data_IF_632509326486
#
_entry.id   IF_632509326486
#
_cell.length_a   1.000
_cell.length_b   1.000
_cell.length_c   1.000
_cell.angle_alpha   90.00
_cell.angle_beta   90.00
_cell.angle_gamma   90.00
#
_symmetry.space_group_name_H-M   'P 1'
#
loop_
_entity.id
_entity.type
_entity.pdbx_description
1 polymer ?
#
# COMPACT_ATOMS: atom_id res chain seq x y z
N UNK A 1 29.36 20.36 3.78
CA UNK A 1 28.48 20.90 4.64
C UNK A 1 27.09 21.40 3.31
N UNK A 2 26.15 20.39 3.43
CA UNK A 2 24.66 21.29 2.71
C UNK A 2 23.81 19.92 2.92
N UNK A 3 23.03 20.15 4.07
CA UNK A 3 22.06 19.60 4.96
C UNK A 3 20.83 19.14 3.87
N UNK A 4 20.73 17.91 3.41
CA UNK A 4 19.83 17.45 3.30
C UNK A 4 18.11 18.33 3.53
N UNK A 5 17.64 19.29 2.87
CA UNK A 5 16.68 19.96 3.01
C UNK A 5 15.44 18.24 2.99
N UNK A 6 15.55 17.43 3.12
CA UNK A 6 14.32 16.57 2.90
C UNK A 6 13.08 17.37 3.76
N UNK A 7 12.46 17.35 2.60
CA UNK A 7 10.69 17.98 2.72
C UNK A 7 10.80 17.32 3.91
N UNK A 8 9.46 17.71 4.78
CA UNK A 8 8.92 16.66 5.54
C UNK A 8 7.98 16.12 4.94
N UNK A 9 7.85 14.69 4.82
CA UNK A 9 6.84 13.22 3.80
C UNK A 9 5.93 13.98 5.32
N UNK A 10 4.53 14.48 4.66
CA UNK A 10 3.51 14.60 5.85
C UNK A 10 2.93 13.04 5.59
N UNK A 11 3.09 12.26 6.72
CA UNK A 11 3.04 10.93 7.00
C UNK A 11 1.09 10.90 7.40
N UNK A 12 0.60 11.19 6.25
CA UNK A 12 -0.61 10.90 6.41
C UNK A 12 -1.13 9.33 7.52
N UNK A 13 -1.58 9.36 8.23
CA UNK A 13 -1.61 8.46 9.26
C UNK A 13 -3.31 7.31 8.18
N UNK A 14 -3.22 6.16 8.41
CA UNK A 14 -4.43 5.56 7.72
C UNK A 14 -5.66 5.84 8.39
N UNK A 15 -6.45 6.19 7.53
CA UNK A 15 -7.85 6.63 8.05
C UNK A 15 -8.01 8.31 7.85
N UNK A 16 -6.80 8.71 7.36
CA UNK A 16 -7.41 10.36 7.53
C UNK A 16 -7.45 10.22 6.07
N UNK A 17 -7.94 12.11 5.99
CA UNK A 17 -8.20 12.32 4.59
C UNK A 17 -7.05 13.25 4.88
N UNK A 18 -6.74 12.54 2.73
CA UNK A 18 -5.79 13.55 2.20
C UNK A 18 -6.26 13.98 0.99
N UNK A 19 -5.11 15.13 0.24
CA UNK A 19 -5.10 15.02 -1.27
C UNK A 19 -3.88 14.67 -1.67
N UNK A 20 -4.11 14.25 -2.69
CA UNK A 20 -2.48 13.62 -3.21
C UNK A 20 -2.18 14.25 -4.32
N UNK A 21 -1.21 13.79 -4.97
CA UNK A 21 -0.56 15.22 -6.17
C UNK A 21 -1.22 15.53 -7.32
N UNK A 22 -2.25 14.40 -7.64
CA UNK A 22 -3.14 14.98 -8.64
C UNK A 22 -4.56 15.43 -8.09
N UNK A 23 -4.99 15.90 -7.25
CA UNK A 23 -5.42 16.98 -6.35
C UNK A 23 -7.15 15.79 -6.37
N UNK A 24 -6.89 14.39 -5.89
CA UNK A 24 -8.28 13.67 -5.58
C UNK A 24 -7.87 13.60 -4.22
N UNK A 25 -8.66 13.74 -3.26
CA UNK A 25 -9.06 13.60 -1.76
C UNK A 25 -9.77 12.33 -1.78
N UNK A 26 -9.50 11.65 -1.04
CA UNK A 26 -9.61 10.21 -0.35
C UNK A 26 -9.10 9.97 1.28
N UNK A 27 -9.18 8.78 1.53
CA UNK A 27 -9.18 8.61 3.06
C UNK A 27 -7.83 7.65 2.49
N UNK A 28 -6.90 7.54 3.62
CA UNK A 28 -5.45 6.84 3.02
C UNK A 28 -5.67 5.39 3.69
N UNK A 29 -5.51 4.59 3.10
CA UNK A 29 -5.74 3.17 2.89
C UNK A 29 -7.21 2.63 2.90
N UNK A 30 -8.20 3.86 2.62
CA UNK A 30 -9.89 3.55 2.20
C UNK A 30 -10.26 3.12 3.71
N UNK A 31 -9.22 2.72 5.10
CA UNK A 31 -9.81 2.39 5.62
C UNK A 31 -10.42 3.34 6.94
N UNK A 32 -11.85 3.66 6.59
CA UNK A 32 -12.66 4.86 7.18
C UNK A 32 -12.34 4.77 9.25
N UNK A 33 -11.69 5.63 9.81
CA UNK A 33 -11.65 5.21 11.47
C UNK A 33 -12.77 5.31 11.93
N UNK A 34 -12.96 4.15 12.69
CA UNK A 34 -14.09 4.12 13.58
C UNK A 34 -13.92 4.37 14.82
N UNK A 35 -14.70 4.78 15.55
CA UNK A 35 -14.48 4.76 17.13
C UNK A 35 -15.19 3.68 17.82
N UNK A 36 -14.82 2.57 17.59
CA UNK A 36 -14.86 1.22 17.99
C UNK A 36 -13.78 0.72 18.96
N UNK A 37 -14.00 0.85 20.30
CA UNK A 37 -12.61 0.36 21.53
C UNK A 37 -12.52 -1.59 21.61
N UNK A 38 -13.01 -1.94 20.53
CA UNK A 38 -12.60 -3.29 20.20
C UNK A 38 -11.21 -3.58 19.91
N UNK A 39 -10.32 -3.99 21.16
CA UNK A 39 -8.83 -4.10 20.55
C UNK A 39 -8.90 -5.59 19.27
N UNK A 40 -7.58 -5.29 18.11
CA UNK A 40 -7.48 -5.59 17.19
C UNK A 40 -6.71 -7.07 17.64
N UNK A 41 -7.78 -8.30 17.30
CA UNK A 41 -7.61 -9.51 17.82
C UNK A 41 -5.88 -10.05 17.62
N UNK A 42 -4.88 -10.35 17.80
CA UNK A 42 -3.56 -10.99 17.23
C UNK A 42 -4.01 -12.16 15.95
N UNK A 43 -2.98 -12.30 15.15
CA UNK A 43 -3.08 -12.80 13.86
C UNK A 43 -2.96 -14.41 14.63
N UNK A 44 -3.68 -15.35 14.54
CA UNK A 44 -2.82 -16.63 14.69
C UNK A 44 -1.69 -16.51 14.15
N UNK A 45 -1.01 -17.97 14.36
CA UNK A 45 0.69 -18.01 13.84
C UNK A 45 0.34 -18.44 12.30
N UNK A 46 -0.70 -19.45 12.26
CA UNK A 46 -0.76 -19.92 10.97
C UNK A 46 -1.30 -18.98 9.65
N UNK A 47 -1.53 -17.64 10.04
CA UNK A 47 -2.02 -16.72 9.04
C UNK A 47 -0.71 -15.64 9.10
N UNK A 48 0.23 -15.78 9.66
CA UNK A 48 1.44 -14.88 9.36
C UNK A 48 2.11 -15.43 8.36
N UNK A 49 2.90 -15.13 7.39
CA UNK A 49 3.46 -14.74 6.39
C UNK A 49 5.05 -14.28 6.75
N UNK A 50 5.90 -14.87 5.78
CA UNK A 50 7.46 -14.33 5.97
C UNK A 50 7.58 -13.53 4.83
N UNK A 51 7.56 -12.44 4.68
CA UNK A 51 8.06 -11.84 3.33
C UNK A 51 9.40 -12.10 3.12
N UNK A 52 9.52 -12.94 1.73
CA UNK A 52 10.44 -13.31 1.28
C UNK A 52 11.04 -12.32 -0.05
N UNK A 53 12.20 -11.59 -0.30
CA UNK A 53 13.19 -10.69 -1.16
C UNK A 53 13.64 -12.05 -1.79
N UNK A 54 14.11 -11.44 -3.00
CA UNK A 54 15.33 -11.86 -4.16
C UNK A 54 15.25 -11.33 -5.18
N UNK A 55 16.00 -11.32 -6.45
CA UNK A 55 16.67 -10.68 -7.69
C UNK A 55 15.05 -10.92 -8.53
N UNK A 56 14.42 -11.97 -8.50
CA UNK A 56 13.24 -11.95 -9.45
C UNK A 56 12.15 -10.98 -8.76
N UNK A 57 12.00 -10.97 -7.28
CA UNK A 57 11.04 -10.33 -6.86
C UNK A 57 11.30 -8.56 -7.25
N UNK A 58 12.55 -8.66 -6.59
CA UNK A 58 13.03 -7.35 -7.13
C UNK A 58 13.12 -6.84 -8.79
N UNK A 59 13.17 -7.48 -9.51
CA UNK A 59 12.60 -7.58 -10.87
C UNK A 59 11.58 -6.58 -11.36
N UNK A 60 10.57 -7.43 -10.28
CA UNK A 60 9.12 -6.60 -11.15
C UNK A 60 8.90 -6.13 -10.09
N UNK A 61 9.55 -5.78 -9.04
CA UNK A 61 9.46 -4.29 -8.14
C UNK A 61 9.88 -3.40 -9.10
N UNK A 62 10.85 -3.32 -9.61
CA UNK A 62 11.96 -2.24 -10.43
C UNK A 62 10.54 -2.01 -11.67
N UNK A 63 10.27 -2.83 -12.39
CA UNK A 63 9.17 -2.70 -13.89
C UNK A 63 8.22 -1.92 -12.90
N UNK A 64 7.65 -2.23 -11.93
CA UNK A 64 6.20 -1.57 -11.04
C UNK A 64 7.31 0.05 -10.88
N UNK A 65 7.86 -0.08 -10.18
CA UNK A 65 7.98 1.83 -9.80
C UNK A 65 8.67 2.56 -11.15
N UNK A 66 9.46 1.76 -11.93
CA UNK A 66 10.37 2.32 -13.54
C UNK A 66 8.94 3.04 -13.89
N UNK A 67 7.77 2.16 -14.15
CA UNK A 67 6.60 2.22 -14.51
C UNK A 67 5.71 3.22 -14.32
N UNK A 68 5.91 3.72 -13.18
CA UNK A 68 4.76 3.92 -11.82
C UNK A 68 3.24 3.90 -12.23
N UNK A 69 3.40 2.68 -11.91
CA UNK A 69 2.11 1.39 -11.82
C UNK A 69 1.73 1.69 -10.51
N UNK A 70 0.24 1.92 -10.37
CA UNK A 70 -0.07 1.78 -9.49
C UNK A 70 -0.69 -0.14 -9.58
N UNK A 71 -0.40 -0.90 -8.18
CA UNK A 71 -1.00 -2.12 -8.39
C UNK A 71 -1.55 -2.55 -7.21
N UNK A 72 -2.67 -3.36 -6.77
CA UNK A 72 -3.40 -4.14 -5.92
C UNK A 72 -2.20 -4.48 -4.98
N UNK A 73 -1.35 -5.24 -5.35
CA UNK A 73 -0.02 -5.86 -4.38
C UNK A 73 0.16 -5.28 -3.57
N UNK A 74 0.33 -3.39 -3.53
CA UNK A 74 1.26 -2.69 -3.12
C UNK A 74 0.05 -2.12 -2.38
N UNK A 75 -0.89 -1.56 -2.96
CA UNK A 75 -2.00 -0.58 -2.10
C UNK A 75 -2.88 -1.00 -1.48
N UNK A 76 -3.32 -2.20 -1.66
CA UNK A 76 -4.33 -3.15 -0.75
C UNK A 76 -3.46 -4.01 0.34
N UNK A 77 -1.86 -3.87 0.83
CA UNK A 77 -0.72 -4.23 1.22
C UNK A 77 -1.17 -5.70 1.30
N UNK A 78 -0.85 -6.66 0.32
CA UNK A 78 -1.35 -7.78 -0.16
C UNK A 78 -0.39 -8.74 0.65
N UNK A 79 -0.45 -9.48 1.76
CA UNK A 79 0.40 -10.29 2.26
C UNK A 79 1.29 -11.49 1.25
N UNK A 80 0.64 -11.35 0.18
CA UNK A 80 0.87 -12.64 -1.22
C UNK A 80 2.19 -12.01 -1.97
N UNK A 81 2.45 -10.77 -1.98
CA UNK A 81 3.06 -9.78 -2.52
C UNK A 81 4.18 -10.23 -2.97
N UNK A 82 5.33 -10.86 -2.17
CA UNK A 82 6.75 -11.31 -2.36
C UNK A 82 6.87 -12.50 -3.14
N UNK A 83 5.56 -13.78 -2.87
CA UNK A 83 5.81 -15.04 -3.75
C UNK A 83 4.89 -14.68 -5.12
N UNK A 84 3.49 -13.74 -5.50
CA UNK A 84 3.10 -13.21 -6.93
C UNK A 84 4.44 -12.69 -7.67
N UNK A 85 5.33 -11.53 -6.69
CA UNK A 85 6.30 -10.70 -7.28
C UNK A 85 7.59 -11.89 -7.87
N UNK A 86 7.84 -12.87 -7.19
CA UNK A 86 9.01 -13.64 -7.58
C UNK A 86 8.44 -14.94 -8.42
N UNK A 87 7.28 -14.61 -8.72
CA UNK A 87 6.89 -15.59 -9.61
C UNK A 87 6.78 -14.52 -11.04
N UNK A 88 7.08 -13.25 -11.18
CA UNK A 88 6.86 -12.64 -12.53
C UNK A 88 5.52 -11.62 -12.28
N UNK A 89 4.58 -12.22 -11.08
CA UNK A 89 3.20 -11.85 -11.53
C UNK A 89 2.50 -10.46 -10.64
N UNK A 90 2.47 -9.20 -11.16
CA UNK A 90 1.69 -8.25 -10.25
C UNK A 90 -0.09 -8.18 -11.48
N UNK A 91 -0.52 -7.80 -10.36
CA UNK A 91 -2.29 -7.05 -10.78
C UNK A 91 -2.11 -5.32 -10.81
N UNK A 92 -2.48 -5.16 -11.59
CA UNK A 92 -2.15 -3.65 -12.02
C UNK A 92 -3.47 -3.05 -11.56
N UNK A 93 -3.75 -1.65 -11.38
CA UNK A 93 -4.58 -0.39 -10.95
C UNK A 93 -4.70 0.41 -12.21
N UNK A 94 -5.44 0.10 -13.00
CA UNK A 94 -6.17 1.17 -14.00
C UNK A 94 -6.06 2.75 -13.49
N UNK A 95 -6.41 2.51 -12.85
CA UNK A 95 -7.27 4.41 -12.65
C UNK A 95 -6.47 4.70 -11.97
N UNK A 96 -5.31 4.55 -11.22
CA UNK A 96 -4.11 4.94 -10.07
C UNK A 96 -4.40 4.38 -8.89
N UNK A 97 -3.97 5.01 -8.01
CA UNK A 97 -3.52 4.19 -6.80
C UNK A 97 -4.41 4.72 -5.95
N UNK A 98 -5.22 5.11 -5.82
CA UNK A 98 -6.56 5.60 -4.87
C UNK A 98 -8.10 5.37 -5.09
N UNK A 99 -8.65 5.23 -4.43
CA UNK A 99 -10.08 4.96 -4.33
C UNK A 99 -11.30 6.20 -3.83
N UNK A 100 -11.89 6.73 -4.47
CA UNK A 100 -12.63 8.02 -4.04
C UNK A 100 -13.77 7.29 -2.71
N UNK A 101 -13.93 5.69 -3.14
CA UNK A 101 -15.11 5.01 -2.08
C UNK A 101 -13.90 4.24 -0.95
N UNK A 102 -14.81 4.41 0.53
CA UNK A 102 -14.55 4.23 1.38
C UNK A 102 -15.34 2.45 2.30
N UNK A 103 -14.97 1.24 1.29
CA UNK A 103 -15.18 0.45 1.38
C UNK A 103 -14.96 -0.42 2.89
N UNK A 104 -15.15 -0.89 3.25
CA UNK A 104 -15.23 -1.09 5.20
C UNK A 104 -13.83 -2.03 5.63
N UNK A 105 -13.66 -2.82 4.60
CA UNK A 105 -12.47 -3.57 4.00
C UNK A 105 -11.21 -3.53 3.21
N UNK A 106 -11.52 -2.56 2.63
CA UNK A 106 -10.62 -2.59 1.30
C UNK A 106 -9.46 -1.52 2.25
N UNK A 107 -8.00 -1.86 1.65
CA UNK A 107 -7.04 -1.10 2.26
C UNK A 107 -6.05 -0.15 1.14
N UNK A 108 -7.07 0.19 0.11
CA UNK A 108 -6.62 0.94 -1.28
C UNK A 108 -6.84 2.40 -0.67
#
# INVERSE_FOLDING_TARGET
MSGDKLIPSIQVSSGEKFVNEKGIRAIKDGVKARQSDSARLPKPRWLRVKVQGGAAYEKTRSIVHEHKLATVCEEAKCPNMSECWTSGTATIMLMGDVCTRACRFCSV
#
